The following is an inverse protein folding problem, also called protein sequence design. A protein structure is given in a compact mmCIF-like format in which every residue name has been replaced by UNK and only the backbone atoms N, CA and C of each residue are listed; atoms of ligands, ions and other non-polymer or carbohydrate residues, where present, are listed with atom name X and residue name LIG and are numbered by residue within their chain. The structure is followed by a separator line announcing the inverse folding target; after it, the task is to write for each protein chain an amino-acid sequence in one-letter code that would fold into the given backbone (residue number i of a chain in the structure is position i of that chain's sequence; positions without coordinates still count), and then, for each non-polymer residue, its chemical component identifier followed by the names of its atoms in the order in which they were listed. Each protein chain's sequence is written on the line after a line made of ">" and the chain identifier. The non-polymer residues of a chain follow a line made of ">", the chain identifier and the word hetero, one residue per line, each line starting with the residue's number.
data_IF_732224841400
#
_entry.id   IF_732224841400
#
_cell.length_a   1.000
_cell.length_b   1.000
_cell.length_c   1.000
_cell.angle_alpha   90.00
_cell.angle_beta   90.00
_cell.angle_gamma   90.00
#
_symmetry.space_group_name_H-M   'P 1'
#
loop_
_entity.id
_entity.type
_entity.pdbx_description
1 polymer ?
#
# COMPACT_ATOMS: atom_id res chain seq x y z
N UNK A 1 6.98 -6.22 30.15
CA UNK A 1 6.18 -5.24 29.29
C UNK A 1 4.72 -5.22 29.59
N UNK A 2 3.72 -4.85 30.00
CA UNK A 2 2.19 -5.20 29.59
C UNK A 2 2.09 -5.25 28.07
N UNK A 3 1.36 -6.01 27.57
CA UNK A 3 1.33 -6.55 25.99
C UNK A 3 0.53 -4.75 25.53
N UNK A 4 1.77 -4.09 24.78
CA UNK A 4 1.46 -3.50 24.38
C UNK A 4 0.14 -3.05 23.63
N UNK A 5 -1.10 -1.98 23.63
CA UNK A 5 -2.40 -1.98 23.25
C UNK A 5 -1.92 -1.92 21.64
N UNK A 6 -1.89 -2.93 20.68
CA UNK A 6 -1.28 -2.76 19.72
C UNK A 6 -2.48 -2.89 18.94
N UNK A 7 -2.52 -1.78 17.57
CA UNK A 7 -3.41 -1.75 16.79
C UNK A 7 -2.84 -2.21 15.05
N UNK A 8 -3.18 -2.56 14.57
CA UNK A 8 -2.66 -3.11 12.97
C UNK A 8 -4.08 -2.82 12.60
N UNK A 9 -3.52 -1.74 11.68
CA UNK A 9 -3.94 -0.92 10.12
C UNK A 9 -3.72 -1.45 8.90
N UNK A 10 -4.58 -1.56 8.37
CA UNK A 10 -4.47 -2.43 6.48
C UNK A 10 -5.48 -1.72 5.79
N UNK A 11 -4.70 -0.20 5.59
CA UNK A 11 -5.59 0.14 4.22
C UNK A 11 -5.69 -0.03 3.27
N UNK A 12 -6.69 -0.94 2.57
CA UNK A 12 -7.21 -1.85 1.82
C UNK A 12 -8.14 -0.82 0.18
N UNK A 13 -6.96 -0.05 -0.24
CA UNK A 13 -7.09 1.43 -1.22
C UNK A 13 -6.54 1.11 -2.56
N UNK A 14 -7.09 2.02 -3.17
CA UNK A 14 -6.31 2.09 -4.77
C UNK A 14 -6.51 1.17 -5.52
N UNK A 15 -6.99 1.39 -6.83
CA UNK A 15 -7.07 0.73 -8.12
C UNK A 15 -5.64 0.26 -8.65
N UNK A 16 -4.90 0.36 -8.51
CA UNK A 16 -3.58 -0.34 -9.20
C UNK A 16 -3.81 -0.30 -10.68
N UNK A 17 -4.11 0.50 -10.78
CA UNK A 17 -4.35 0.83 -12.57
C UNK A 17 -3.16 0.58 -13.49
N UNK A 18 -2.09 0.86 -13.36
CA UNK A 18 -0.73 0.67 -14.09
C UNK A 18 -0.49 -1.01 -14.33
N UNK A 19 -1.42 -2.23 -13.64
CA UNK A 19 -1.18 -3.37 -13.65
C UNK A 19 -2.78 -3.77 -14.67
N UNK A 20 -3.61 -2.92 -15.10
CA UNK A 20 -4.74 -3.00 -16.24
C UNK A 20 -3.65 -4.29 -17.37
N UNK A 21 -4.17 -5.63 -17.52
CA UNK A 21 -5.59 -5.98 -17.28
C UNK A 21 -5.58 -6.39 -16.24
N UNK A 22 -4.67 -6.90 -15.24
CA UNK A 22 -4.83 -7.66 -14.27
C UNK A 22 -5.77 -7.28 -13.33
N UNK A 23 -5.33 -5.92 -12.88
CA UNK A 23 -6.14 -5.18 -12.03
C UNK A 23 -7.16 -4.46 -12.75
N UNK A 24 -8.04 -4.12 -12.15
CA UNK A 24 -9.69 -3.33 -12.41
C UNK A 24 -10.53 -2.91 -10.81
N UNK A 25 -11.17 -2.33 -11.31
CA UNK A 25 -12.26 -1.42 -10.75
C UNK A 25 -12.70 -2.13 -9.69
N UNK A 26 -13.27 -3.37 -9.62
CA UNK A 26 -13.75 -4.17 -9.10
C UNK A 26 -13.13 -5.36 -8.53
N UNK A 27 -11.85 -5.22 -8.97
CA UNK A 27 -10.63 -6.03 -8.14
C UNK A 27 -9.22 -5.80 -8.20
N UNK A 28 -8.95 -4.26 -7.62
CA UNK A 28 -7.63 -3.81 -7.56
C UNK A 28 -6.75 -5.06 -6.95
N UNK A 29 -5.34 -4.24 -7.47
CA UNK A 29 -4.01 -5.31 -6.90
C UNK A 29 -3.42 -5.83 -5.61
N UNK A 30 -4.67 -5.23 -5.00
CA UNK A 30 -4.47 -5.77 -3.36
C UNK A 30 -5.09 -7.24 -3.14
N UNK A 31 -6.13 -7.60 -4.27
CA UNK A 31 -6.53 -8.58 -4.05
C UNK A 31 -6.14 -9.86 -5.04
N UNK A 32 -4.99 -9.63 -5.55
CA UNK A 32 -4.53 -10.59 -6.46
C UNK A 32 -3.13 -11.14 -5.88
N UNK A 33 -2.72 -12.27 -6.48
CA UNK A 33 -1.81 -13.47 -6.30
C UNK A 33 -0.67 -12.70 -6.72
N UNK A 34 -0.08 -11.76 -6.15
CA UNK A 34 1.12 -10.88 -6.38
C UNK A 34 2.72 -11.29 -5.50
N UNK A 35 2.34 -12.21 -4.73
CA UNK A 35 3.23 -12.38 -3.81
C UNK A 35 4.51 -13.89 -4.16
N UNK A 36 4.12 -14.74 -5.70
CA UNK A 36 4.52 -15.76 -6.18
C UNK A 36 4.10 -16.87 -5.47
N UNK A 37 3.14 -16.67 -4.45
CA UNK A 37 2.21 -17.92 -4.04
C UNK A 37 0.69 -17.80 -4.45
N UNK A 38 -0.02 -18.39 -3.91
CA UNK A 38 -1.57 -18.49 -4.07
C UNK A 38 -2.28 -17.55 -3.08
N UNK A 39 -1.44 -16.68 -2.46
CA UNK A 39 -2.21 -15.45 -1.33
C UNK A 39 -2.05 -14.41 -2.22
N UNK A 40 -2.74 -13.60 -1.78
CA UNK A 40 -3.41 -12.11 -2.21
C UNK A 40 -1.98 -11.23 -1.48
N UNK A 41 -1.94 -9.80 -2.05
CA UNK A 41 -1.36 -9.35 -0.98
C UNK A 41 -1.71 -8.88 0.10
N UNK A 42 -3.05 -8.67 0.48
CA UNK A 42 -3.83 -8.25 1.60
C UNK A 42 -3.68 -9.62 2.54
N UNK A 43 -4.14 -10.90 2.01
CA UNK A 43 -3.67 -12.17 2.66
C UNK A 43 -2.29 -12.05 3.33
N UNK A 44 -1.41 -11.83 2.34
CA UNK A 44 0.46 -11.89 2.76
C UNK A 44 0.32 -10.97 3.46
N UNK A 45 -0.15 -9.56 3.67
CA UNK A 45 -0.09 -8.58 4.87
C UNK A 45 -0.81 -9.01 5.95
N UNK A 46 -1.85 -9.56 6.13
CA UNK A 46 -2.79 -10.24 7.00
C UNK A 46 -1.91 -10.90 7.78
N UNK A 47 -1.21 -12.27 6.68
CA UNK A 47 -0.92 -13.59 7.27
C UNK A 47 1.27 -12.68 8.24
N UNK A 48 1.70 -11.70 7.54
CA UNK A 48 2.71 -11.34 8.74
C UNK A 48 2.37 -10.22 9.77
N UNK A 49 1.39 -9.80 9.71
CA UNK A 49 0.77 -9.16 10.75
C UNK A 49 0.21 -9.95 12.41
N UNK A 50 0.04 -11.09 11.58
CA UNK A 50 -1.26 -11.89 12.77
C UNK A 50 -0.06 -12.58 13.66
N UNK A 51 1.08 -12.45 13.43
CA UNK A 51 2.49 -12.76 14.54
C UNK A 51 2.49 -11.44 15.50
N UNK A 52 2.12 -10.21 15.30
CA UNK A 52 2.08 -9.19 15.97
C UNK A 52 1.07 -8.70 16.50
N UNK A 53 0.06 -9.13 16.23
CA UNK A 53 -1.24 -8.79 16.53
C UNK A 53 -2.54 -9.60 16.70
N UNK A 54 -3.24 -10.02 17.82
CA UNK A 54 -4.61 -10.94 17.03
C UNK A 54 -5.60 -10.09 16.14
N UNK A 55 -6.06 -11.32 15.75
CA UNK A 55 -7.15 -10.55 14.84
C UNK A 55 -8.08 -9.36 15.19
N UNK A 56 -8.54 -9.08 16.62
CA UNK A 56 -9.69 -8.84 17.43
C UNK A 56 -9.21 -7.23 17.28
N UNK A 57 -7.68 -6.96 17.21
CA UNK A 57 -6.60 -5.64 17.28
C UNK A 57 -6.36 -5.57 15.84
N UNK A 58 -6.25 -5.98 14.61
CA UNK A 58 -6.43 -5.89 13.26
C UNK A 58 -7.80 -5.63 12.86
N UNK A 59 -7.25 -4.37 12.01
CA UNK A 59 -8.82 -3.50 11.16
C UNK A 59 -8.80 -3.43 9.69
N UNK A 60 -9.16 -3.60 8.83
CA UNK A 60 -8.78 -3.35 7.44
C UNK A 60 -9.91 -1.90 6.80
N UNK A 61 -9.39 -1.02 6.31
CA UNK A 61 -10.21 0.00 5.71
C UNK A 61 -10.39 -0.34 4.53
N UNK A 62 -11.83 0.01 4.13
CA UNK A 62 -11.69 -0.79 2.78
C UNK A 62 -13.07 0.09 1.85
N UNK A 63 -12.89 0.17 0.78
CA UNK A 63 -14.31 0.74 -0.46
C UNK A 63 -15.73 -0.17 0.04
N UNK A 64 -16.51 0.25 -0.32
CA UNK A 64 -17.84 -0.59 -0.32
C UNK A 64 -17.48 -1.95 -1.80
N UNK A 65 -17.11 -1.26 -2.44
CA UNK A 65 -17.20 -2.26 -3.80
C UNK A 65 -16.37 -3.26 -3.92
N UNK A 66 -14.93 -3.21 -2.43
CA UNK A 66 -14.79 -4.30 -1.90
C UNK A 66 -14.83 -4.97 -0.63
N UNK A 67 -15.96 -4.32 0.41
CA UNK A 67 -16.14 -4.95 1.45
C UNK A 67 -16.08 -6.72 1.33
N UNK A 68 -16.94 -6.99 0.24
CA UNK A 68 -16.98 -8.51 0.19
C UNK A 68 -15.80 -9.53 -0.14
N UNK A 69 -15.31 -8.58 -1.11
CA UNK A 69 -14.11 -9.30 -0.94
C UNK A 69 -13.10 -9.51 -0.18
N UNK A 70 -12.90 -8.14 0.46
CA UNK A 70 -12.03 -8.32 1.49
C UNK A 70 -12.40 -9.75 2.93
N UNK A 71 -13.94 -9.48 3.48
CA UNK A 71 -14.29 -10.70 4.14
C UNK A 71 -14.07 -11.87 3.79
N UNK A 72 -14.09 -12.46 2.55
CA UNK A 72 -14.04 -13.90 1.99
C UNK A 72 -12.98 -13.91 1.86
N UNK A 73 -11.62 -12.92 1.47
CA UNK A 73 -10.54 -13.34 1.41
C UNK A 73 -9.26 -13.35 3.19
N UNK A 74 -10.49 -12.97 4.01
CA UNK A 74 -10.10 -12.85 5.46
C UNK A 74 -10.90 -13.19 6.44
N UNK A 75 -11.66 -14.76 6.51
CA UNK A 75 -12.31 -15.07 7.46
C UNK A 75 -11.93 -14.94 8.43
N UNK A 76 -10.74 -15.32 8.98
CA UNK A 76 -10.31 -14.67 10.34
C UNK A 76 -10.73 -13.67 11.19
N UNK A 77 -10.60 -12.37 10.42
CA UNK A 77 -10.87 -11.04 10.59
C UNK A 77 -12.51 -11.09 10.73
N UNK A 78 -12.34 -10.21 11.89
CA UNK A 78 -14.12 -9.94 12.88
C UNK A 78 -14.42 -8.85 12.15
N UNK A 79 -15.49 -8.68 11.38
CA UNK A 79 -16.71 -8.29 10.37
C UNK A 79 -16.77 -7.04 11.07
N UNK A 80 -16.45 -6.78 12.09
CA UNK A 80 -16.59 -5.11 13.00
C UNK A 80 -15.05 -4.22 12.93
N UNK A 81 -14.48 -4.87 12.50
CA UNK A 81 -12.99 -4.86 12.05
C UNK A 81 -12.86 -4.51 10.45
N UNK A 82 -13.22 -4.38 9.82
CA UNK A 82 -13.99 -4.37 8.14
C UNK A 82 -14.57 -2.80 8.39
N UNK A 83 -13.72 -1.92 8.12
CA UNK A 83 -14.49 -0.12 8.26
C UNK A 83 -14.60 -0.28 6.52
N UNK A 84 -15.80 0.16 6.20
CA UNK A 84 -16.11 0.09 5.12
C UNK A 84 -16.32 1.70 4.80
N UNK A 85 -15.59 2.19 4.20
CA UNK A 85 -15.20 4.08 3.71
C UNK A 85 -16.58 3.56 2.06
N UNK A 86 -17.70 4.38 2.01
CA UNK A 86 -18.20 4.77 0.83
C UNK A 86 -17.70 4.84 -0.61
N UNK A 87 -16.82 6.25 0.11
CA UNK A 87 -15.95 6.32 -1.70
C UNK A 87 -14.50 6.94 -0.90
N UNK A 88 -13.56 6.92 -1.88
CA UNK A 88 -12.33 7.43 -1.72
C UNK A 88 -12.21 8.24 -1.01
N UNK A 89 -11.59 8.73 -0.28
CA UNK A 89 -10.86 10.03 0.41
C UNK A 89 -9.29 10.15 0.44
N UNK A 90 -8.27 9.73 -0.06
CA UNK A 90 -7.10 8.70 -0.39
C UNK A 90 -6.73 8.54 1.58
N UNK A 91 -5.44 8.91 1.86
CA UNK A 91 -4.79 7.70 2.58
C UNK A 91 -5.25 8.30 3.96
N UNK A 92 -5.65 9.62 4.00
CA UNK A 92 -5.48 10.28 5.42
C UNK A 92 -6.94 9.76 6.43
N UNK A 93 -8.01 9.99 5.45
CA UNK A 93 -9.05 10.05 6.18
C UNK A 93 -9.56 8.44 6.40
N UNK A 94 -9.04 7.21 5.44
CA UNK A 94 -8.77 6.02 6.02
C UNK A 94 -8.11 5.74 7.11
N UNK A 95 -6.86 6.37 7.36
CA UNK A 95 -5.99 6.40 8.52
C UNK A 95 -6.72 6.93 10.21
N UNK A 96 -7.23 8.04 9.24
CA UNK A 96 -7.71 8.86 10.24
C UNK A 96 -9.10 7.83 11.29
N UNK A 97 -9.94 7.43 10.39
CA UNK A 97 -10.67 6.78 10.76
C UNK A 97 -10.73 5.63 11.55
N UNK A 98 -9.68 4.82 11.10
CA UNK A 98 -9.21 3.73 12.13
C UNK A 98 -8.68 4.07 13.16
N UNK A 99 -7.93 5.25 13.01
CA UNK A 99 -7.38 5.79 14.24
C UNK A 99 -8.25 6.85 15.53
N UNK A 100 -9.60 7.19 14.70
CA UNK A 100 -10.91 7.31 15.76
C UNK A 100 -11.63 6.51 16.34
N UNK A 101 -11.52 5.12 15.64
CA UNK A 101 -12.46 4.06 16.22
C UNK A 101 -11.85 3.44 16.82
N UNK A 102 -10.34 3.35 17.44
CA UNK A 102 -9.26 2.86 17.63
C UNK A 102 -9.41 3.06 18.97
N UNK A 103 -9.20 4.41 18.66
CA UNK A 103 -9.17 5.90 19.98
C UNK A 103 -10.45 5.18 21.17
N UNK A 104 -11.67 4.97 20.22
CA UNK A 104 -13.05 5.23 21.18
C UNK A 104 -13.10 3.74 22.05
N UNK A 105 -12.14 2.80 21.38
CA UNK A 105 -12.36 1.26 21.60
C UNK A 105 -11.28 1.23 22.39
N UNK A 106 -10.33 2.18 22.84
CA UNK A 106 -8.88 1.53 23.04
C UNK A 106 -8.33 3.00 23.06
N UNK A 107 -8.69 3.82 23.98
CA UNK A 107 -8.57 5.39 24.34
C UNK A 107 -6.64 5.32 24.15
N UNK A 108 -5.65 6.21 23.52
CA UNK A 108 -4.17 6.29 23.86
C UNK A 108 -3.51 4.59 23.76
N UNK A 109 -4.08 3.76 22.60
CA UNK A 109 -3.91 2.48 22.03
C UNK A 109 -2.37 2.88 20.89
N UNK A 110 -1.46 2.23 20.98
CA UNK A 110 -0.68 2.13 19.29
C UNK A 110 -1.31 1.81 18.33
N UNK A 111 -1.14 2.24 17.37
CA UNK A 111 -1.79 1.74 16.34
C UNK A 111 -0.35 1.54 15.26
N UNK A 112 -0.58 1.08 13.66
CA UNK A 112 0.61 0.77 13.26
C UNK A 112 -0.27 0.73 12.09
N UNK A 113 0.10 1.66 10.94
CA UNK A 113 -0.31 1.20 9.45
C UNK A 113 -0.02 0.97 8.60
N UNK A 114 -0.57 -0.16 7.50
CA UNK A 114 0.66 -1.08 6.72
C UNK A 114 -0.17 -1.17 5.43
N UNK A 115 0.26 -0.71 4.32
CA UNK A 115 -0.74 -0.81 2.82
C UNK A 115 -0.88 -2.27 2.52
N UNK A 116 -1.78 -2.28 1.91
CA UNK A 116 -2.26 -3.73 2.18
C UNK A 116 -2.11 -4.73 0.34
N UNK A 117 -0.97 -3.28 -0.56
CA UNK A 117 -0.66 -4.09 -1.33
C UNK A 117 0.93 -4.05 -1.83
N UNK A 118 1.58 -4.15 -0.77
CA UNK A 118 3.19 -4.22 -0.55
C UNK A 118 3.38 -5.71 -0.11
N UNK A 119 5.15 -6.15 -0.99
CA UNK A 119 5.45 -7.09 -0.88
C UNK A 119 6.79 -7.06 -0.05
N UNK A 120 6.28 -7.84 0.61
CA UNK A 120 8.00 -7.80 1.97
C UNK A 120 8.11 -9.07 1.98
N UNK A 121 9.28 -9.88 1.45
CA UNK A 121 9.86 -11.43 1.75
C UNK A 121 10.68 -11.87 2.63
N UNK A 122 11.21 -10.81 3.88
CA UNK A 122 11.66 -11.09 5.46
C UNK A 122 10.54 -10.70 6.43
N UNK A 123 9.43 -11.30 6.90
CA UNK A 123 8.80 -11.59 7.39
C UNK A 123 9.50 -11.40 9.10
N UNK A 124 10.43 -11.90 9.04
CA UNK A 124 11.41 -12.34 10.62
C UNK A 124 12.02 -10.52 10.90
N UNK A 125 12.86 -10.18 10.16
CA UNK A 125 13.21 -9.00 9.95
C UNK A 125 12.15 -7.66 9.95
N UNK A 126 11.11 -7.79 9.23
CA UNK A 126 9.86 -6.52 9.36
C UNK A 126 9.55 -6.63 10.21
N UNK A 127 9.02 -8.00 11.16
CA UNK A 127 8.19 -8.01 12.67
C UNK A 127 9.47 -7.39 13.53
N UNK A 128 10.88 -7.28 13.62
CA UNK A 128 11.55 -6.87 14.24
C UNK A 128 11.57 -5.40 13.81
N UNK A 129 11.65 -4.95 12.98
CA UNK A 129 11.69 -3.11 12.97
C UNK A 129 10.24 -2.32 13.02
N UNK A 130 9.41 -3.57 13.04
CA UNK A 130 8.33 -3.32 13.93
C UNK A 130 8.30 -2.63 15.09
N UNK A 131 8.65 -3.96 15.70
CA UNK A 131 8.24 -3.59 17.61
C UNK A 131 9.49 -2.22 17.83
N UNK A 132 10.63 -1.93 17.14
CA UNK A 132 11.44 -0.78 17.67
C UNK A 132 10.66 0.41 17.50
N UNK A 133 9.79 0.45 16.29
CA UNK A 133 9.22 1.28 15.76
C UNK A 133 7.81 1.43 16.58
N UNK A 134 7.47 0.34 17.64
CA UNK A 134 6.41 0.64 18.06
C UNK A 134 6.76 1.22 19.72
N UNK A 135 8.38 1.22 20.17
CA UNK A 135 8.59 1.63 21.11
C UNK A 135 9.12 3.18 20.97
N UNK A 136 9.60 3.74 19.95
CA UNK A 136 8.82 5.07 19.23
C UNK A 136 7.48 5.55 19.25
N UNK A 137 6.88 4.86 18.70
CA UNK A 137 5.34 5.46 18.94
C UNK A 137 4.94 4.93 19.97
N UNK A 138 4.92 4.35 20.77
CA UNK A 138 4.81 4.24 22.30
C UNK A 138 4.94 5.66 23.43
N UNK A 139 6.47 6.17 22.68
CA UNK A 139 7.05 7.58 23.29
C UNK A 139 6.19 8.67 22.53
N UNK A 140 5.56 8.69 21.73
CA UNK A 140 4.69 9.85 21.74
C UNK A 140 5.02 10.21 20.21
N UNK A 141 6.10 9.57 19.53
CA UNK A 141 6.62 9.95 18.24
C UNK A 141 5.24 9.53 16.98
N UNK A 142 5.39 10.32 15.94
CA UNK A 142 4.84 10.22 14.78
C UNK A 142 5.89 9.19 13.95
N UNK A 143 5.55 7.49 13.99
CA UNK A 143 6.93 6.64 13.46
C UNK A 143 6.59 6.55 12.13
N UNK A 144 7.90 6.49 11.31
CA UNK A 144 7.67 5.39 9.78
C UNK A 144 8.89 4.69 9.87
N UNK A 145 8.48 3.58 8.90
CA UNK A 145 9.63 2.82 8.13
C UNK A 145 10.52 3.13 7.14
N UNK A 146 11.70 3.67 7.38
CA UNK A 146 12.45 3.78 5.85
C UNK A 146 12.70 2.90 5.31
N UNK A 147 12.83 3.04 3.60
CA UNK A 147 13.61 1.92 3.03
C UNK A 147 15.09 2.12 2.61
N UNK A 148 16.24 1.61 2.68
CA UNK A 148 17.30 2.16 1.64
C UNK A 148 16.81 1.94 0.30
N UNK A 149 17.08 3.65 -0.18
CA UNK A 149 17.00 3.65 -1.30
C UNK A 149 18.09 2.76 -2.30
N UNK A 150 17.42 2.26 -3.53
CA UNK A 150 18.53 1.34 -4.32
C UNK A 150 18.48 1.98 -5.93
N UNK A 151 17.92 3.47 -6.08
CA UNK A 151 17.38 4.18 -7.12
C UNK A 151 16.79 5.04 -7.16
N UNK A 152 17.22 6.22 -8.20
CA UNK A 152 16.68 7.82 -7.91
C UNK A 152 14.99 7.66 -8.51
N UNK A 153 13.89 6.84 -6.91
CA UNK A 153 12.82 6.86 -7.82
C UNK A 153 12.36 8.09 -7.21
N UNK A 154 10.89 8.49 -8.47
CA UNK A 154 10.56 9.92 -8.41
C UNK A 154 8.70 9.66 -8.16
N UNK A 155 8.57 8.46 -7.70
CA UNK A 155 6.65 7.75 -6.97
C UNK A 155 7.14 7.95 -5.58
N UNK A 156 7.66 7.73 -5.12
CA UNK A 156 8.20 7.50 -3.69
C UNK A 156 8.44 8.61 -3.00
N UNK A 157 8.12 9.16 -1.69
CA UNK A 157 8.50 10.04 -0.60
C UNK A 157 9.60 9.51 -0.14
N UNK A 158 10.49 10.48 0.22
CA UNK A 158 11.98 10.70 0.96
C UNK A 158 12.21 10.90 2.19
N UNK A 159 12.80 10.18 3.16
CA UNK A 159 12.87 10.74 4.66
C UNK A 159 14.28 11.32 4.63
N UNK A 160 14.65 12.59 5.30
CA UNK A 160 15.94 13.10 5.44
C UNK A 160 16.34 12.34 7.26
N UNK A 161 16.57 11.64 7.43
CA UNK A 161 17.43 11.29 8.32
C UNK A 161 18.21 12.22 9.00
N UNK A 162 18.50 12.81 10.76
CA UNK A 162 19.54 13.46 10.99
C UNK A 162 20.64 13.01 11.49
N UNK A 163 21.19 11.98 11.12
CA UNK A 163 22.21 10.88 10.92
C UNK A 163 22.19 10.30 9.85
N UNK A 164 23.20 9.45 9.23
CA UNK A 164 23.49 8.76 8.30
C UNK A 164 22.56 7.13 8.96
N UNK A 165 21.48 6.38 8.02
CA UNK A 165 20.83 5.23 8.48
C UNK A 165 21.15 4.36 8.73
N UNK A 166 20.95 3.67 10.28
CA UNK A 166 21.43 2.13 10.48
C UNK A 166 20.26 1.54 10.71
N UNK A 167 20.07 0.61 10.46
CA UNK A 167 19.33 -0.63 10.86
C UNK A 167 19.20 -0.94 12.08
N UNK A 168 17.65 -0.79 12.48
CA UNK A 168 17.22 -1.40 13.38
C UNK A 168 17.27 -0.36 15.34
N UNK A 169 17.66 1.14 14.53
CA UNK A 169 17.95 2.32 15.43
C UNK A 169 16.25 3.06 15.06
N UNK A 170 16.08 3.70 16.07
CA UNK A 170 15.11 5.04 15.97
C UNK A 170 16.02 6.09 15.99
N UNK A 171 15.64 7.17 14.71
CA UNK A 171 16.17 8.10 14.14
C UNK A 171 15.23 9.33 13.80
N UNK A 172 15.93 10.60 14.15
CA UNK A 172 14.92 11.33 13.70
C UNK A 172 14.59 11.64 12.86
N UNK A 173 13.57 12.26 11.67
CA UNK A 173 13.06 12.64 10.40
C UNK A 173 13.42 14.26 10.29
N UNK A 174 14.63 14.95 9.74
CA UNK A 174 14.42 16.09 9.93
C UNK A 174 14.09 16.77 8.43
N UNK A 175 13.09 16.09 7.40
CA UNK A 175 12.65 16.40 6.51
C UNK A 175 12.27 14.61 5.96
N UNK A 176 10.76 15.69 5.68
CA UNK A 176 10.56 14.34 4.92
C UNK A 176 9.99 15.28 3.00
N UNK A 177 9.83 14.55 1.86
CA UNK A 177 9.45 15.14 1.07
C UNK A 177 8.86 13.87 0.00
N UNK A 178 7.86 14.47 -0.68
CA UNK A 178 7.26 13.51 -1.15
C UNK A 178 7.25 13.52 -2.58
N UNK A 179 7.60 12.55 -3.61
CA UNK A 179 7.91 13.07 -4.98
C UNK A 179 8.60 13.61 -5.63
N UNK A 180 9.65 13.64 -5.28
CA UNK A 180 10.35 14.99 -6.00
C UNK A 180 10.96 14.33 -7.58
N UNK A 181 11.69 15.81 -8.32
CA UNK A 181 11.95 15.73 -9.10
C UNK A 181 13.10 14.42 -9.38
N UNK A 182 13.34 13.82 -10.38
CA UNK A 182 14.61 12.90 -10.75
C UNK A 182 15.86 13.18 -10.64
N UNK A 183 16.47 15.07 -10.52
CA UNK A 183 17.48 15.40 -10.43
C UNK A 183 17.51 14.90 -8.50
N UNK A 184 16.76 15.52 -7.91
CA UNK A 184 16.85 15.64 -6.76
C UNK A 184 16.49 14.44 -5.89
N UNK A 185 15.97 13.18 -6.81
CA UNK A 185 15.92 11.86 -6.45
C UNK A 185 17.52 11.28 -6.17
N UNK A 186 17.85 11.90 -7.31
CA UNK A 186 19.48 11.46 -7.69
C UNK A 186 20.31 12.02 -6.62
N UNK A 187 20.44 13.26 -6.22
CA UNK A 187 21.13 13.68 -4.60
C UNK A 187 21.05 13.19 -3.76
N UNK A 188 19.45 12.81 -3.58
CA UNK A 188 19.43 12.16 -2.39
C UNK A 188 19.43 10.58 -2.18
N UNK A 189 19.83 10.19 -3.06
CA UNK A 189 20.61 8.24 -3.55
C UNK A 189 21.72 8.51 -2.87
N UNK A 190 22.32 9.74 -3.81
CA UNK A 190 24.29 9.72 -3.91
C UNK A 190 24.71 10.51 -2.47
N UNK A 191 23.23 11.24 -1.81
CA UNK A 191 23.48 11.58 -0.27
C UNK A 191 23.78 10.27 0.64
N UNK A 192 23.38 9.70 0.70
CA UNK A 192 23.40 7.83 1.84
C UNK A 192 22.76 8.71 3.07
N UNK A 193 21.83 10.04 2.76
CA UNK A 193 21.16 10.48 4.19
C UNK A 193 19.38 10.32 4.33
N UNK A 194 18.92 9.51 3.01
CA UNK A 194 17.91 9.23 2.47
C UNK A 194 17.05 8.08 2.77
N UNK A 195 16.18 7.90 3.13
CA UNK A 195 15.27 6.72 3.08
C UNK A 195 14.19 6.92 2.19
N UNK A 196 13.47 5.88 1.48
CA UNK A 196 11.99 5.97 0.85
C UNK A 196 10.88 5.95 1.97
N UNK A 197 10.09 6.63 1.90
CA UNK A 197 8.26 6.52 2.80
C UNK A 197 7.91 5.21 2.26
N UNK A 198 8.08 4.14 3.03
CA UNK A 198 7.23 2.86 2.31
C UNK A 198 5.55 3.47 2.88
N UNK A 199 5.19 4.07 3.41
CA UNK A 199 3.95 4.73 3.89
C UNK A 199 3.35 3.63 4.84
N UNK A 200 4.34 3.27 5.86
CA UNK A 200 4.43 2.73 6.65
C UNK A 200 4.44 3.19 7.86
N UNK A 201 2.90 3.59 8.67
CA UNK A 201 3.58 4.79 10.25
C UNK A 201 3.00 3.86 10.94
N UNK A 202 3.28 4.35 12.72
CA UNK A 202 3.21 4.06 13.54
C UNK A 202 2.96 5.23 14.73
N UNK A 203 1.93 4.81 15.72
CA UNK A 203 1.85 6.30 16.68
C UNK A 203 0.88 6.02 17.35
N UNK A 204 0.81 6.78 18.89
CA UNK A 204 -0.20 6.76 19.45
C UNK A 204 -1.71 7.56 18.52
N UNK A 205 -3.05 6.61 19.24
CA UNK A 205 -3.79 7.08 18.53
C UNK A 205 -4.22 8.78 18.85
N UNK A 206 -4.59 8.98 20.42
CA UNK A 206 -4.91 10.15 20.63
C UNK A 206 -3.33 11.23 20.08
N UNK A 207 -2.38 11.09 19.81
CA UNK A 207 -0.87 11.73 19.57
C UNK A 207 -1.47 12.06 18.20
N UNK A 208 -1.74 10.78 17.03
CA UNK A 208 -1.72 11.51 15.82
C UNK A 208 -3.14 12.33 15.68
N UNK A 209 -4.10 11.96 16.20
CA UNK A 209 -5.48 12.73 16.43
C UNK A 209 -5.32 14.26 17.06
N UNK A 210 -4.45 14.47 17.66
CA UNK A 210 -4.24 16.11 18.15
C UNK A 210 -3.44 16.24 17.16
N UNK A 211 -2.55 15.75 16.44
CA UNK A 211 -1.53 16.62 15.29
C UNK A 211 -2.71 16.49 14.32
N UNK A 212 -3.51 15.98 13.58
CA UNK A 212 -4.35 16.00 12.78
C UNK A 212 -5.50 17.23 13.16
N UNK A 213 -6.11 17.29 14.44
CA UNK A 213 -6.67 18.57 14.71
C UNK A 213 -6.43 19.67 14.88
N UNK A 214 -4.95 20.22 14.85
CA UNK A 214 -4.03 21.01 14.93
C UNK A 214 -3.91 21.19 13.60
N UNK A 215 -3.92 20.42 12.60
CA UNK A 215 -3.51 20.96 11.49
C UNK A 215 -4.81 21.05 10.00
N UNK A 216 -5.51 19.73 10.35
CA UNK A 216 -6.55 19.45 9.56
C UNK A 216 -8.08 19.23 9.92
N UNK A 217 -8.56 20.66 11.28
CA UNK A 217 -10.30 20.04 11.68
C UNK A 217 -11.11 19.65 10.88
N UNK A 218 -10.78 19.65 9.25
CA UNK A 218 -11.43 19.62 8.29
C UNK A 218 -11.65 18.02 8.04
N UNK A 219 -10.37 17.24 8.30
CA UNK A 219 -10.73 15.46 8.41
C UNK A 219 -10.87 15.50 10.08
N UNK A 220 -10.41 15.69 11.04
CA UNK A 220 -10.60 15.49 11.55
C UNK A 220 -12.01 15.58 12.70
N UNK A 221 -12.71 16.73 12.82
CA UNK A 221 -13.84 17.09 13.49
C UNK A 221 -15.08 15.94 12.34
N UNK A 222 -15.65 15.59 11.67
CA UNK A 222 -15.87 14.75 10.70
C UNK A 222 -15.83 13.29 11.59
N UNK A 223 -14.45 12.82 11.23
CA UNK A 223 -14.28 11.45 11.30
C UNK A 223 -14.72 11.21 12.77
N UNK A 224 -14.35 12.54 13.51
CA UNK A 224 -14.48 12.43 15.29
C UNK A 224 -15.93 11.94 15.35
N UNK A 225 -16.52 12.94 15.31
CA UNK A 225 -18.45 12.65 15.08
C UNK A 225 -18.49 10.83 14.24
N UNK A 226 -18.16 10.59 13.21
CA UNK A 226 -18.19 9.66 12.22
C UNK A 226 -17.84 8.63 13.19
N UNK A 227 -16.89 8.58 14.23
CA UNK A 227 -16.41 7.32 14.71
C UNK A 227 -17.14 7.03 16.54
N UNK A 228 -17.44 8.32 16.95
CA UNK A 228 -18.39 8.02 17.97
C UNK A 228 -19.54 7.42 17.90
N UNK A 229 -20.34 7.51 16.74
CA UNK A 229 -21.34 6.52 15.95
C UNK A 229 -20.55 5.39 15.17
N UNK A 230 -19.47 4.56 15.43
CA UNK A 230 -19.51 3.66 14.43
C UNK A 230 -20.04 2.40 15.17
N UNK A 231 -19.83 1.89 16.47
CA UNK A 231 -20.20 0.92 16.90
C UNK A 231 -21.68 0.99 17.29
N UNK A 232 -22.51 1.91 17.36
CA UNK A 232 -24.04 1.96 17.82
C UNK A 232 -24.85 2.29 16.30
N UNK A 233 -25.99 2.37 16.45
CA UNK A 233 -27.38 2.07 15.85
C UNK A 233 -27.17 2.98 14.69
N UNK A 234 -26.48 4.24 14.84
CA UNK A 234 -26.25 5.62 13.87
C UNK A 234 -25.57 5.89 13.12
N UNK A 235 -24.36 4.48 13.11
CA UNK A 235 -23.18 4.22 12.37
C UNK A 235 -23.48 4.91 10.54
N UNK A 236 -24.82 4.49 10.10
CA UNK A 236 -24.73 4.66 8.86
C UNK A 236 -25.34 5.74 8.01
N UNK A 237 -26.23 6.50 9.29
CA UNK A 237 -26.76 7.63 8.89
C UNK A 237 -25.54 8.74 8.89
N UNK A 238 -24.95 8.98 10.30
CA UNK A 238 -23.75 9.92 10.67
C UNK A 238 -22.19 9.65 9.23
N UNK A 239 -22.38 8.06 8.91
CA UNK A 239 -21.22 7.86 8.27
C UNK A 239 -21.48 9.01 6.58
N UNK A 240 -22.66 8.77 6.44
CA UNK A 240 -23.11 9.33 5.31
C UNK A 240 -23.67 10.83 5.40
N UNK A 241 -23.76 11.38 6.23
CA UNK A 241 -23.92 12.91 6.38
C UNK A 241 -22.26 13.72 6.44
N UNK A 242 -21.43 12.90 7.33
CA UNK A 242 -20.02 13.55 7.35
C UNK A 242 -18.91 12.78 6.26
N UNK A 243 -18.92 11.68 5.77
CA UNK A 243 -17.86 11.29 5.14
C UNK A 243 -17.91 12.25 3.71
N UNK A 244 -19.10 12.74 2.86
CA UNK A 244 -18.60 13.72 1.80
C UNK A 244 -18.30 15.01 2.12
N UNK A 245 -18.39 15.63 3.53
CA UNK A 245 -17.33 16.95 3.69
C UNK A 245 -15.91 16.82 3.54
N UNK A 246 -14.97 15.16 3.75
CA UNK A 246 -13.62 15.46 3.94
C UNK A 246 -13.04 15.65 3.06
N UNK A 247 -12.38 16.29 3.06
CA UNK A 247 -11.38 16.65 2.06
C UNK A 247 -10.84 15.59 1.73
N UNK A 248 -9.91 15.32 0.29
CA UNK A 248 -9.08 14.18 -0.12
C UNK A 248 -8.15 14.54 0.11
N UNK A 249 -7.09 14.01 1.16
CA UNK A 249 -5.88 14.11 1.09
C UNK A 249 -4.99 12.89 1.57
N UNK A 250 -3.74 13.17 1.42
CA UNK A 250 -2.96 11.78 1.83
C UNK A 250 -2.23 12.46 3.14
N UNK A 251 -2.04 11.10 3.67
CA UNK A 251 -2.07 11.57 5.50
C UNK A 251 -0.39 12.14 5.47
N UNK A 252 0.42 11.96 4.52
CA UNK A 252 2.00 12.54 4.16
C UNK A 252 1.63 13.96 4.15
N UNK A 253 0.90 14.30 3.48
CA UNK A 253 0.91 15.83 3.55
C UNK A 253 -0.04 16.65 4.67
N UNK A 254 -0.69 15.90 4.93
CA UNK A 254 -1.52 16.53 6.02
C UNK A 254 -0.72 16.50 7.16
N UNK A 255 -0.18 15.43 7.57
CA UNK A 255 0.42 15.16 8.97
C UNK A 255 1.69 15.08 8.88
N UNK A 256 2.37 14.01 8.13
CA UNK A 256 3.80 13.82 8.33
C UNK A 256 4.36 15.17 8.01
N UNK A 257 4.77 15.47 6.59
CA UNK A 257 5.79 16.53 6.26
C UNK A 257 5.51 17.62 7.22
N UNK A 258 4.68 18.32 7.53
CA UNK A 258 4.79 18.90 8.50
C UNK A 258 4.80 18.82 10.23
N UNK A 259 4.84 17.89 10.29
CA UNK A 259 5.37 17.04 11.64
C UNK A 259 7.12 17.17 11.61
N UNK A 260 7.09 16.62 10.74
CA UNK A 260 8.78 16.14 10.53
C UNK A 260 9.47 17.70 10.55
N UNK A 261 8.97 19.01 9.53
CA UNK A 261 9.48 20.28 9.81
C UNK A 261 10.05 20.55 11.43
N UNK A 262 9.32 20.26 12.26
CA UNK A 262 8.92 20.44 13.68
C UNK A 262 9.69 19.58 14.49
N UNK A 263 10.53 18.34 13.90
CA UNK A 263 11.08 16.91 14.92
C UNK A 263 9.96 16.43 15.43
N UNK A 264 9.04 15.95 15.67
CA UNK A 264 8.11 15.25 15.77
C UNK A 264 8.18 13.33 15.13
N UNK A 265 8.70 13.45 13.60
CA UNK A 265 8.75 12.10 13.43
C UNK A 265 10.14 11.54 13.32
N UNK A 266 9.92 10.27 13.48
CA UNK A 266 11.25 9.57 13.61
C UNK A 266 10.96 8.14 12.59
N UNK A 267 12.08 7.33 12.35
CA UNK A 267 12.39 6.74 11.46
C UNK A 267 12.78 5.55 12.21
N UNK A 268 12.03 3.59 11.66
CA UNK A 268 13.38 3.31 11.87
C UNK A 268 13.90 2.38 10.51
N UNK A 269 15.09 2.42 9.82
CA UNK A 269 15.52 1.84 8.72
C UNK A 269 15.12 0.74 8.71
N UNK A 270 14.52 -0.10 7.69
CA UNK A 270 13.88 -1.67 7.47
C UNK A 270 14.76 -1.82 5.81
N UNK A 271 15.41 -3.04 6.45
CA UNK A 271 15.94 -4.30 4.86
C UNK A 271 15.18 -5.38 5.74
N UNK A 272 13.97 -5.80 4.91
CA UNK A 272 12.89 -6.57 4.30
C UNK A 272 12.70 -7.45 3.08
N UNK A 273 12.94 -6.85 2.38
CA UNK A 273 13.14 -7.48 0.69
C UNK A 273 11.49 -6.33 0.83
N UNK A 274 11.00 -5.13 1.27
CA UNK A 274 10.50 -4.56 0.47
C UNK A 274 10.18 -3.98 -0.69
N UNK A 275 8.69 -4.36 -1.17
CA UNK A 275 8.46 -3.60 -2.94
C UNK A 275 7.42 -3.41 -2.79
N UNK A 276 6.94 -2.27 -3.40
CA UNK A 276 5.48 -1.78 -3.94
C UNK A 276 5.10 -2.01 -4.68
N UNK A 277 5.16 -2.89 -5.68
CA UNK A 277 4.76 -3.49 -6.56
C UNK A 277 3.85 -2.88 -7.83
N UNK A 278 4.34 -1.78 -8.31
CA UNK A 278 4.35 -0.46 -9.23
C UNK A 278 3.51 -1.08 -10.46
N UNK A 279 4.47 -1.84 -11.24
CA UNK A 279 4.15 -1.88 -12.72
C UNK A 279 4.17 -3.16 -13.12
N UNK A 280 4.39 -3.42 -14.07
CA UNK A 280 4.95 -4.84 -14.98
C UNK A 280 6.20 -5.29 -14.86
N UNK A 281 6.65 -4.13 -14.70
CA UNK A 281 8.59 -4.14 -14.67
C UNK A 281 8.79 -5.21 -13.37
N UNK A 282 8.22 -3.94 -12.50
CA UNK A 282 8.63 -4.45 -11.22
C UNK A 282 8.46 -5.91 -10.48
N UNK A 283 6.90 -6.15 -11.54
CA UNK A 283 6.24 -8.37 -11.32
C UNK A 283 7.44 -8.95 -11.93
N UNK A 284 7.88 -8.32 -13.23
CA UNK A 284 8.63 -9.50 -13.61
C UNK A 284 10.33 -9.66 -13.16
N UNK A 285 11.03 -8.62 -12.50
CA UNK A 285 12.11 -8.56 -12.10
C UNK A 285 11.72 -9.47 -10.63
N UNK A 286 10.65 -9.23 -9.73
CA UNK A 286 10.41 -10.14 -8.59
C UNK A 286 9.92 -11.36 -8.53
N UNK A 287 9.30 -11.72 -9.50
CA UNK A 287 8.24 -12.93 -9.86
C UNK A 287 8.75 -13.92 -11.33
N UNK A 288 9.14 -13.01 -12.26
CA UNK A 288 9.73 -13.57 -13.14
C UNK A 288 10.72 -15.02 -13.91
N UNK A 289 10.48 -15.88 -14.11
CA UNK A 289 11.21 -16.37 -14.53
C UNK A 289 11.88 -16.64 -15.43
N UNK A 290 12.77 -16.67 -16.13
CA UNK A 290 13.95 -16.43 -17.25
C UNK A 290 13.27 -17.38 -18.28
N UNK A 291 13.11 -17.47 -19.21
CA UNK A 291 12.71 -18.14 -20.84
C UNK A 291 13.42 -17.41 -21.71
N UNK A 292 14.80 -17.60 -22.10
CA UNK A 292 15.56 -17.17 -23.30
C UNK A 292 15.71 -15.50 -23.35
N UNK A 293 15.71 -14.78 -22.37
CA UNK A 293 15.94 -13.21 -21.96
C UNK A 293 14.85 -12.92 -21.89
N UNK A 294 13.52 -13.46 -21.50
CA UNK A 294 12.24 -12.80 -21.40
C UNK A 294 11.53 -13.16 -19.96
N UNK A 295 10.95 -12.46 -18.84
CA UNK A 295 10.37 -12.57 -17.95
C UNK A 295 8.84 -13.12 -18.15
N UNK A 296 8.62 -14.16 -17.77
CA UNK A 296 7.40 -14.83 -17.45
C UNK A 296 6.75 -14.56 -15.87
N UNK A 297 5.66 -14.33 -15.89
CA UNK A 297 4.88 -13.83 -14.51
C UNK A 297 3.38 -14.47 -13.90
N UNK A 298 3.69 -15.90 -13.63
CA UNK A 298 2.68 -17.00 -13.17
C UNK A 298 1.64 -16.09 -11.90
N UNK A 299 1.36 -15.24 -12.32
CA UNK A 299 0.43 -14.56 -11.49
C UNK A 299 -1.04 -15.20 -10.88
N UNK A 300 -1.38 -16.43 -10.67
CA UNK A 300 -2.72 -17.36 -10.71
C UNK A 300 -2.39 -18.49 -9.78
N UNK A 301 -3.43 -18.83 -9.10
CA UNK A 301 -3.70 -19.96 -8.32
C UNK A 301 -4.17 -20.91 -9.41
N UNK A 302 -4.12 -20.43 -10.61
CA UNK A 302 -4.27 -21.95 -11.47
C UNK A 302 -3.10 -22.64 -11.70
N UNK A 303 -3.40 -24.08 -11.37
CA UNK A 303 -2.40 -25.17 -11.15
C UNK A 303 -1.82 -25.53 -12.56
N UNK A 304 -2.15 -24.63 -13.80
CA UNK A 304 -1.16 -25.00 -14.77
C UNK A 304 -1.77 -23.71 -15.83
N UNK A 305 -0.86 -22.70 -15.90
CA UNK A 305 -0.39 -21.49 -16.14
C UNK A 305 -0.36 -22.26 -17.87
N UNK A 306 -0.83 -21.69 -18.59
CA UNK A 306 -0.49 -21.94 -20.43
C UNK A 306 0.61 -21.47 -20.61
N UNK A 307 1.19 -22.22 -22.04
CA UNK A 307 2.49 -22.30 -22.49
C UNK A 307 2.94 -20.80 -22.49
N UNK A 308 3.82 -20.26 -22.17
CA UNK A 308 5.34 -19.45 -22.92
C UNK A 308 5.67 -19.40 -24.21
N UNK A 309 5.61 -18.72 -25.21
CA UNK A 309 7.01 -19.52 -25.99
C UNK A 309 7.24 -18.01 -26.42
N UNK A 310 8.90 -18.29 -26.39
CA UNK A 310 9.51 -16.77 -26.89
C UNK A 310 10.62 -17.53 -28.15
N UNK A 311 11.05 -16.69 -29.51
CA UNK A 311 11.58 -17.24 -30.26
C UNK A 311 12.02 -15.94 -31.10
N UNK A 312 13.19 -15.96 -31.00
CA UNK A 312 14.33 -14.42 -31.05
C UNK A 312 13.64 -13.04 -30.93
N UNK A 313 13.45 -13.23 -29.32
CA UNK A 313 13.26 -12.27 -28.99
C UNK A 313 13.73 -11.79 -26.93
N UNK A 314 13.67 -10.52 -27.09
CA UNK A 314 14.46 -10.18 -25.89
C UNK A 314 13.83 -8.77 -24.94
N UNK A 315 14.05 -9.26 -23.52
CA UNK A 315 13.30 -7.92 -22.68
C UNK A 315 11.84 -8.61 -22.55
N UNK A 316 10.96 -9.79 -22.79
CA UNK A 316 9.62 -9.52 -23.20
C UNK A 316 9.35 -9.65 -21.41
N UNK A 317 8.03 -9.34 -21.19
CA UNK A 317 7.57 -9.93 -19.46
C UNK A 317 5.90 -10.36 -20.37
N UNK A 318 6.09 -11.53 -19.80
CA UNK A 318 4.74 -12.41 -20.23
C UNK A 318 3.98 -12.56 -19.16
N UNK A 319 2.36 -12.29 -19.11
CA UNK A 319 1.95 -12.13 -17.74
C UNK A 319 0.54 -13.46 -18.13
N UNK A 320 0.81 -14.65 -18.02
CA UNK A 320 -0.35 -15.54 -18.68
C UNK A 320 -1.93 -15.61 -17.50
N UNK A 321 -2.71 -15.15 -17.50
CA UNK A 321 -3.68 -15.11 -16.70
C UNK A 321 -4.98 -16.08 -17.29
N UNK A 322 -5.27 -16.67 -18.54
CA UNK A 322 -6.16 -16.80 -18.97
C UNK A 322 -5.58 -18.28 -19.89
N UNK A 323 -6.26 -19.19 -20.35
CA UNK A 323 -5.95 -20.24 -20.97
C UNK A 323 -5.00 -20.22 -22.42
N UNK A 324 -5.05 -19.33 -23.13
CA UNK A 324 -4.74 -19.12 -23.84
C UNK A 324 -2.81 -18.87 -24.23
N UNK A 325 -2.20 -19.05 -25.02
CA UNK A 325 -1.23 -19.78 -25.09
C UNK A 325 -0.38 -17.86 -25.50
N UNK A 326 0.68 -17.64 -24.98
CA UNK A 326 1.48 -16.76 -25.23
C UNK A 326 2.89 -16.59 -26.20
N UNK A 327 2.86 -16.42 -27.42
CA UNK A 327 3.50 -16.52 -27.92
C UNK A 327 4.46 -15.53 -28.99
N UNK A 328 5.60 -15.34 -28.86
CA UNK A 328 5.78 -14.17 -29.12
C UNK A 328 7.56 -14.70 -30.08
N UNK A 329 7.68 -13.80 -31.44
CA UNK A 329 8.28 -14.04 -32.28
C UNK A 329 8.86 -12.73 -32.85
N UNK A 330 10.47 -12.65 -32.29
CA UNK A 330 11.21 -11.59 -33.49
C UNK A 330 11.03 -10.02 -32.48
N UNK A 331 10.38 -9.64 -31.53
CA UNK A 331 9.85 -8.75 -30.92
C UNK A 331 10.89 -8.39 -29.32
N UNK A 332 11.28 -7.42 -29.26
CA UNK A 332 11.49 -6.77 -27.80
C UNK A 332 10.86 -6.04 -27.20
N UNK A 333 11.39 -5.79 -25.81
CA UNK A 333 11.19 -4.93 -24.76
C UNK A 333 9.02 -4.84 -24.54
N UNK A 334 8.83 -5.73 -24.68
CA UNK A 334 7.34 -5.78 -24.91
C UNK A 334 6.51 -6.88 -23.70
N UNK A 335 5.72 -5.62 -22.87
CA UNK A 335 5.06 -6.46 -21.91
C UNK A 335 3.36 -6.79 -22.77
N UNK A 336 3.12 -8.10 -22.39
CA UNK A 336 2.24 -8.51 -22.72
C UNK A 336 1.38 -9.73 -21.34
N UNK A 337 0.20 -9.41 -21.44
CA UNK A 337 -0.84 -9.34 -20.67
C UNK A 337 -2.00 -9.79 -21.02
N UNK A 338 -2.40 -11.16 -20.87
CA UNK A 338 -3.32 -11.90 -21.17
C UNK A 338 -5.01 -12.16 -20.00
N UNK A 339 -5.51 -11.69 -20.11
CA UNK A 339 -6.51 -11.86 -19.04
C UNK A 339 -7.98 -12.61 -20.10
N UNK A 340 -8.79 -13.42 -19.19
CA UNK A 340 -10.07 -13.62 -19.75
C UNK A 340 -10.70 -12.98 -20.75
N UNK A 341 -10.81 -11.54 -20.76
CA UNK A 341 -11.46 -10.38 -21.46
C UNK A 341 -11.25 -10.12 -22.19
N UNK A 342 -9.35 -9.53 -21.60
CA UNK A 342 -8.13 -8.37 -22.24
C UNK A 342 -7.37 -8.77 -22.24
N UNK A 343 -6.77 -8.20 -23.49
CA UNK A 343 -5.18 -8.59 -24.10
C UNK A 343 -4.61 -7.12 -24.09
N UNK A 344 -3.19 -7.05 -22.70
CA UNK A 344 -2.71 -5.67 -23.10
C UNK A 344 -1.16 -5.96 -23.40
N UNK A 345 -1.15 -4.92 -24.87
CA UNK A 345 0.32 -5.25 -25.57
C UNK A 345 0.96 -3.77 -25.44
N UNK A 346 1.99 -3.74 -25.17
CA UNK A 346 2.77 -2.44 -24.66
C UNK A 346 4.39 -2.54 -24.91
N UNK A 347 4.93 -1.44 -25.00
CA UNK A 347 6.29 -1.18 -25.48
C UNK A 347 6.72 -1.21 -23.46
N UNK A 348 7.66 -1.40 -23.26
CA UNK A 348 8.03 -1.39 -21.69
C UNK A 348 8.40 0.10 -21.08
N UNK A 349 8.96 0.89 -21.40
CA UNK A 349 9.40 2.49 -21.93
C UNK A 349 7.91 3.20 -21.64
N UNK A 350 6.78 2.32 -22.24
CA UNK A 350 5.61 3.08 -21.85
C UNK A 350 4.66 2.74 -20.78
N UNK A 351 4.90 1.90 -20.08
CA UNK A 351 4.31 0.81 -18.84
C UNK A 351 3.28 2.22 -18.16
N UNK A 352 3.84 3.06 -17.50
CA UNK A 352 3.48 3.83 -17.11
C UNK A 352 1.88 5.00 -17.71
N UNK A 353 1.80 4.48 -19.19
CA UNK A 353 0.55 5.10 -20.01
C UNK A 353 -0.23 4.30 -19.87
N UNK A 354 -0.46 3.56 -19.54
CA UNK A 354 -1.05 2.19 -19.12
C UNK A 354 -2.67 2.74 -18.49
N UNK A 355 -2.75 3.43 -17.72
CA UNK A 355 -3.37 4.84 -17.28
C UNK A 355 -4.18 5.51 -18.26
N UNK A 356 -3.96 5.19 -19.66
CA UNK A 356 -4.83 6.54 -20.61
C UNK A 356 -5.24 5.75 -21.17
N UNK A 357 -5.18 4.24 -21.16
CA UNK A 357 -6.24 2.90 -22.00
C UNK A 357 -7.02 2.92 -21.06
N UNK A 358 -7.31 2.89 -19.83
CA UNK A 358 -8.39 2.42 -19.39
C UNK A 358 -9.04 3.55 -18.65
N UNK A 359 -8.42 5.00 -19.27
CA UNK A 359 -9.32 6.57 -19.46
C UNK A 359 -9.97 5.98 -20.43
N UNK A 360 -9.18 6.02 -21.65
CA UNK A 360 -9.88 5.91 -23.16
C UNK A 360 -11.00 4.48 -22.97
N UNK A 361 -11.35 3.75 -22.68
CA UNK A 361 -11.86 2.78 -21.99
C UNK A 361 -13.22 2.95 -21.43
N UNK A 362 -12.83 4.19 -20.67
CA UNK A 362 -14.10 4.52 -19.74
C UNK A 362 -15.13 5.34 -21.05
N UNK A 363 -14.18 6.40 -21.61
CA UNK A 363 -14.71 7.23 -22.50
C UNK A 363 -15.44 6.90 -23.36
N UNK A 364 -15.22 5.44 -24.04
CA UNK A 364 -15.91 4.64 -25.24
C UNK A 364 -16.60 3.52 -24.71
N UNK A 365 -17.38 3.36 -23.62
CA UNK A 365 -18.42 3.02 -22.97
C UNK A 365 -18.15 1.39 -22.51
N UNK A 366 -16.08 1.18 -22.61
CA UNK A 366 -16.26 -0.30 -22.11
C UNK A 366 -16.20 -0.62 -20.79
N UNK A 367 -16.48 0.10 -19.75
CA UNK A 367 -16.47 0.18 -18.26
C UNK A 367 -16.88 -1.28 -17.77
N UNK A 368 -16.89 -2.05 -18.29
CA UNK A 368 -16.95 -3.53 -17.63
C UNK A 368 -15.56 -3.94 -17.84
N UNK A 369 -14.77 -3.32 -18.74
CA UNK A 369 -13.00 -3.78 -18.83
C UNK A 369 -12.04 -2.61 -17.82
N UNK A 370 -12.65 -1.71 -16.95
CA UNK A 370 -11.97 -0.79 -16.24
C UNK A 370 -12.23 -1.02 -14.78
#
# INVERSE_FOLDING_TARGET
>A
MRPTDLHMVVPAGGSGTRLWPLSRAANPKFLHALTGTDRSLLQATFDRLAPLCTPERLLVVTGTAHATSVIRQLPELPERNILVEPFARDSCAAIALAAAVIEERSPGAVMASFAADHLITNTAAFAEVVRHAVEGAAAGRLMTIGITPTRPETGYGYLRCSEPARPGTVQTVVEFKEKPSLEVATDYLESGRYLWNASMFLWRTDVFLAELAARRPDVHDPIRTIARAWDGDEQEAVLAEWWPTIPKVAVEYAVMEPAAAEGKVATVPGDFGWNDIGDFETLGELLGRDIGGSRVVDVTGLKDSPPVLVVDGDGVIAVPCSSRVIATLGVTDLIVVDTADAVLVCHRDRAQDIKKLTELLRERGYVAHV
#
